data_IF_463196929041
#
_entry.id   IF_463196929041
#
_cell.length_a   1.000
_cell.length_b   1.000
_cell.length_c   1.000
_cell.angle_alpha   90.00
_cell.angle_beta   90.00
_cell.angle_gamma   90.00
#
_symmetry.space_group_name_H-M   'P 1'
#
loop_
_entity.id
_entity.type
_entity.pdbx_description
1 polymer ?
#
# COMPACT_ATOMS: atom_id res chain seq x y z
N UNK A 1 -12.69 39.23 16.88
CA UNK A 1 -12.59 40.08 16.15
C UNK A 1 -13.72 40.00 14.83
N UNK A 2 -13.55 38.54 14.23
CA UNK A 2 -15.28 38.04 13.32
C UNK A 2 -16.34 38.57 13.50
N UNK A 3 -16.95 38.51 14.61
CA UNK A 3 -17.82 38.99 15.21
C UNK A 3 -18.39 39.97 15.49
N UNK A 4 -17.33 40.77 15.87
CA UNK A 4 -17.37 42.04 16.13
C UNK A 4 -17.26 43.23 14.68
N UNK A 5 -16.67 43.06 13.75
CA UNK A 5 -17.20 42.96 12.78
C UNK A 5 -18.81 42.92 11.21
N UNK A 6 -18.89 41.60 12.31
CA UNK A 6 -20.15 41.03 11.78
C UNK A 6 -21.29 41.72 12.25
N UNK A 7 -21.49 42.16 13.43
CA UNK A 7 -22.36 43.21 13.85
C UNK A 7 -22.25 44.06 13.78
N UNK A 8 -21.49 45.04 13.38
CA UNK A 8 -21.37 46.01 12.51
C UNK A 8 -21.64 46.32 11.24
N UNK A 9 -21.70 44.75 10.28
CA UNK A 9 -22.06 45.01 8.85
C UNK A 9 -20.94 45.22 8.12
N UNK A 10 -19.87 44.87 8.70
CA UNK A 10 -18.32 45.42 7.98
C UNK A 10 -17.31 44.12 7.74
N UNK A 11 -18.13 42.81 8.05
CA UNK A 11 -17.63 41.83 7.31
C UNK A 11 -17.35 41.27 5.86
N UNK A 12 -18.67 41.84 5.35
CA UNK A 12 -18.27 41.13 4.15
C UNK A 12 -17.72 42.32 3.31
N UNK A 13 -17.58 43.14 3.58
CA UNK A 13 -16.34 44.01 3.29
C UNK A 13 -14.92 43.63 3.34
N UNK A 14 -13.99 43.12 4.56
CA UNK A 14 -13.30 42.77 4.93
C UNK A 14 -12.92 41.29 4.27
N UNK A 15 -13.71 40.44 4.19
CA UNK A 15 -13.76 39.24 3.51
C UNK A 15 -13.49 39.17 2.25
N UNK A 16 -13.52 40.45 1.59
CA UNK A 16 -13.31 40.26 0.17
C UNK A 16 -14.67 40.15 -0.99
N UNK A 17 -15.88 40.16 -0.15
CA UNK A 17 -17.04 38.96 -0.72
C UNK A 17 -17.73 40.45 -1.32
N UNK A 18 -17.57 41.66 -1.61
CA UNK A 18 -18.37 43.06 -1.50
C UNK A 18 -17.02 43.59 -2.18
N UNK A 19 -16.99 43.86 -3.88
CA UNK A 19 -16.11 44.52 -4.27
C UNK A 19 -16.00 46.00 -4.86
N UNK A 20 -15.48 46.75 -5.21
CA UNK A 20 -15.51 48.18 -5.14
C UNK A 20 -16.83 48.62 -6.05
N UNK A 21 -18.07 49.39 -5.93
CA UNK A 21 -19.25 49.79 -6.55
C UNK A 21 -18.63 50.26 -7.80
N UNK A 22 -19.36 50.47 -9.33
CA UNK A 22 -18.65 50.60 -10.71
C UNK A 22 -19.24 52.20 -10.24
N UNK A 23 -20.52 52.49 -9.59
CA UNK A 23 -21.18 53.38 -9.79
C UNK A 23 -20.69 54.82 -8.78
N UNK A 24 -20.37 55.54 -9.31
CA UNK A 24 -19.70 56.81 -8.51
C UNK A 24 -20.60 57.29 -7.28
N UNK A 25 -22.40 57.30 -7.28
CA UNK A 25 -22.86 57.72 -6.03
C UNK A 25 -23.03 56.62 -5.06
N UNK A 26 -22.45 55.17 -4.90
CA UNK A 26 -22.30 54.72 -3.95
C UNK A 26 -20.40 54.15 -3.69
N UNK A 27 -19.94 55.24 -4.47
CA UNK A 27 -18.06 54.93 -3.93
C UNK A 27 -18.11 55.22 -2.33
N UNK A 28 -18.55 56.58 -2.12
CA UNK A 28 -18.72 57.02 -0.92
C UNK A 28 -19.32 56.28 -0.05
N UNK A 29 -20.01 55.97 -0.10
CA UNK A 29 -20.74 54.95 0.70
C UNK A 29 -19.88 53.71 1.31
N UNK A 30 -19.23 53.41 0.01
CA UNK A 30 -17.99 52.11 -0.20
C UNK A 30 -16.63 52.28 0.84
N UNK A 31 -15.85 53.86 0.69
CA UNK A 31 -15.26 54.54 1.30
C UNK A 31 -15.77 54.50 3.05
N UNK A 32 -16.51 55.24 3.37
CA UNK A 32 -17.22 55.51 4.84
C UNK A 32 -16.89 53.75 5.40
N UNK A 33 -17.52 52.94 4.92
CA UNK A 33 -17.39 51.99 5.41
C UNK A 33 -15.90 50.86 5.14
N UNK A 34 -15.53 51.38 4.59
CA UNK A 34 -13.56 51.38 5.05
C UNK A 34 -13.48 51.48 5.44
N UNK A 35 -13.52 52.96 5.24
CA UNK A 35 -12.69 53.82 6.79
C UNK A 35 -13.29 53.25 8.25
N UNK A 36 -14.14 53.20 8.45
CA UNK A 36 -15.21 52.31 9.50
C UNK A 36 -14.85 50.96 9.58
N UNK A 37 -14.57 50.14 8.50
CA UNK A 37 -13.88 48.60 8.77
C UNK A 37 -12.46 48.91 9.62
N UNK A 38 -11.52 49.44 8.77
CA UNK A 38 -10.15 49.79 9.21
C UNK A 38 -10.02 50.31 10.61
N UNK A 39 -10.30 51.52 11.23
CA UNK A 39 -11.10 51.83 12.55
C UNK A 39 -11.53 51.00 13.18
N UNK A 40 -12.24 50.25 12.88
CA UNK A 40 -12.79 49.33 14.30
C UNK A 40 -11.51 48.34 14.24
N UNK A 41 -11.05 47.73 13.32
CA UNK A 41 -9.78 46.81 13.21
C UNK A 41 -8.76 47.67 14.34
N UNK A 42 -7.82 48.46 13.71
CA UNK A 42 -6.91 49.33 14.49
C UNK A 42 -7.44 49.56 16.02
N UNK A 43 -8.76 50.03 16.09
CA UNK A 43 -9.24 49.87 18.13
C UNK A 43 -8.92 48.64 18.73
N UNK A 44 -9.54 47.54 17.90
CA UNK A 44 -9.88 46.32 18.83
C UNK A 44 -8.47 45.76 18.92
N UNK A 45 -7.06 46.26 18.52
CA UNK A 45 -6.00 45.19 18.20
C UNK A 45 -5.32 46.03 19.26
N UNK A 46 -4.03 45.51 19.90
CA UNK A 46 -3.36 45.13 20.95
C UNK A 46 -2.31 46.26 20.44
N UNK A 47 -1.92 47.16 21.08
CA UNK A 47 -0.77 48.26 20.39
C UNK A 47 0.59 48.13 20.04
N UNK A 48 0.93 46.83 20.28
CA UNK A 48 2.15 45.86 19.91
C UNK A 48 1.96 45.52 18.16
N UNK A 49 0.84 44.89 18.18
CA UNK A 49 0.18 44.58 16.66
C UNK A 49 -0.17 45.57 15.87
N UNK A 50 -0.61 47.03 16.21
CA UNK A 50 -0.84 48.05 15.57
C UNK A 50 0.10 48.42 13.87
N UNK A 51 1.27 48.17 14.22
CA UNK A 51 2.41 48.99 13.03
C UNK A 51 2.46 47.61 12.02
N UNK A 52 1.25 46.65 11.94
CA UNK A 52 1.42 45.73 10.89
C UNK A 52 0.40 46.25 9.73
N UNK A 53 -0.56 47.15 10.37
CA UNK A 53 -1.57 47.99 9.94
C UNK A 53 -1.48 49.08 9.63
N UNK A 54 -0.46 49.59 10.35
CA UNK A 54 -0.53 51.22 10.33
C UNK A 54 -0.05 52.16 8.61
N UNK A 55 0.28 51.44 8.03
CA UNK A 55 0.83 51.74 7.03
C UNK A 55 -0.28 51.46 6.11
N UNK A 56 -1.30 50.73 6.17
CA UNK A 56 -2.63 50.11 4.93
C UNK A 56 -3.72 51.01 5.28
N UNK A 57 -4.07 51.49 3.86
CA UNK A 57 -5.05 52.11 3.76
C UNK A 57 -6.62 51.47 3.38
N UNK A 58 -6.06 50.45 3.18
CA UNK A 58 -7.02 48.97 2.60
C UNK A 58 -7.63 47.73 3.82
N UNK A 59 -9.07 48.33 4.04
CA UNK A 59 -9.46 47.15 5.50
C UNK A 59 -9.27 45.80 4.86
N UNK A 60 -9.14 45.26 3.89
CA UNK A 60 -8.71 43.91 3.22
C UNK A 60 -7.70 43.41 3.35
N UNK A 61 -6.77 44.45 3.19
CA UNK A 61 -4.92 44.19 3.03
C UNK A 61 -4.56 43.84 4.50
N UNK A 62 -5.42 44.79 5.46
CA UNK A 62 -4.75 45.30 6.54
C UNK A 62 -5.70 43.71 7.81
N UNK A 63 -6.29 43.54 7.25
CA UNK A 63 -7.03 42.20 7.60
C UNK A 63 -5.87 41.08 7.14
N UNK A 64 -5.65 41.12 6.33
CA UNK A 64 -4.34 39.91 5.09
C UNK A 64 -3.48 39.92 6.18
N UNK A 65 -2.68 40.95 6.71
CA UNK A 65 -1.53 40.74 6.95
C UNK A 65 -1.73 40.71 8.82
N UNK A 66 -2.82 40.92 9.09
CA UNK A 66 -3.24 40.55 10.73
C UNK A 66 -3.51 38.93 10.55
N UNK A 67 -4.14 38.16 10.00
CA UNK A 67 -4.30 36.96 9.13
C UNK A 67 -2.88 36.03 9.48
N UNK A 68 -2.51 36.79 8.33
CA UNK A 68 -0.70 35.96 7.89
C UNK A 68 0.16 36.33 9.18
N UNK A 69 -0.46 37.31 10.03
CA UNK A 69 0.97 37.09 11.36
C UNK A 69 0.25 36.13 12.17
N UNK A 70 -0.72 36.32 12.40
CA UNK A 70 -1.86 35.56 13.47
C UNK A 70 -1.63 33.90 13.55
N UNK A 71 -1.85 33.85 12.17
CA UNK A 71 -1.87 32.07 11.64
C UNK A 71 -0.85 31.90 11.92
N UNK A 72 -0.49 30.80 12.75
CA UNK A 72 1.10 30.06 12.69
C UNK A 72 0.97 29.20 10.89
N UNK A 73 2.31 29.72 10.19
CA UNK A 73 1.90 29.12 9.10
C UNK A 73 1.90 27.36 8.50
N UNK A 74 0.66 27.41 9.15
CA UNK A 74 0.63 26.09 9.08
C UNK A 74 1.63 24.99 8.14
N UNK A 75 2.16 25.64 7.44
CA UNK A 75 3.15 24.67 6.56
C UNK A 75 4.19 24.25 7.19
N UNK A 76 4.52 24.55 8.69
CA UNK A 76 5.29 23.22 9.69
C UNK A 76 4.29 22.53 10.04
N UNK A 77 3.52 22.13 10.40
CA UNK A 77 2.81 21.14 10.63
C UNK A 77 2.21 20.62 9.54
N UNK A 78 1.49 21.26 8.67
CA UNK A 78 1.36 20.36 7.16
C UNK A 78 2.77 19.60 6.45
N UNK A 79 3.54 20.42 6.88
CA UNK A 79 4.87 19.16 6.75
C UNK A 79 5.33 18.47 7.21
N UNK A 80 5.24 18.58 8.65
CA UNK A 80 5.01 17.38 9.31
C UNK A 80 4.20 16.47 8.95
N UNK A 81 2.85 16.19 9.08
CA UNK A 81 1.84 15.42 8.34
C UNK A 81 2.15 14.86 7.69
N UNK A 82 2.33 15.91 6.51
CA UNK A 82 2.71 15.42 4.69
C UNK A 82 3.60 14.40 5.07
N UNK A 83 5.00 14.71 5.63
CA UNK A 83 5.96 13.72 5.89
C UNK A 83 5.31 12.51 6.87
N UNK A 84 4.90 12.47 7.37
CA UNK A 84 3.92 11.18 8.14
C UNK A 84 3.50 10.72 7.09
N UNK A 85 2.55 10.86 6.47
CA UNK A 85 2.10 10.18 4.86
C UNK A 85 2.77 9.93 4.24
N UNK A 86 3.87 10.84 3.97
CA UNK A 86 4.46 9.34 2.99
C UNK A 86 5.66 8.53 3.60
N UNK A 87 5.96 8.52 5.05
CA UNK A 87 6.05 7.28 5.61
C UNK A 87 5.32 6.47 6.29
N UNK A 88 3.85 6.48 5.93
CA UNK A 88 3.06 5.61 6.22
C UNK A 88 3.00 4.34 5.32
N UNK A 89 3.10 3.51 5.64
CA UNK A 89 3.38 2.42 5.36
C UNK A 89 2.45 1.10 6.08
N UNK A 90 2.48 -0.06 5.34
CA UNK A 90 1.33 -1.02 6.12
C UNK A 90 2.66 -2.01 7.21
N UNK A 91 2.46 -1.79 8.52
CA UNK A 91 2.86 -2.96 9.24
C UNK A 91 2.93 -4.03 8.52
N UNK A 92 4.32 -4.98 8.85
CA UNK A 92 4.00 -6.55 8.52
C UNK A 92 3.05 -7.32 9.86
N UNK A 93 3.07 -6.94 10.73
CA UNK A 93 2.57 -6.61 12.36
C UNK A 93 0.96 -6.44 12.19
N UNK A 94 0.77 -5.38 11.36
CA UNK A 94 -0.01 -4.69 11.63
C UNK A 94 -1.33 -5.10 10.32
N UNK A 95 -2.19 -5.29 10.28
CA UNK A 95 -2.96 -5.78 9.16
C UNK A 95 -3.52 -4.46 8.66
N UNK A 96 -3.73 -4.69 7.33
CA UNK A 96 -4.26 -3.54 5.83
C UNK A 96 -5.09 -2.21 6.37
N UNK A 97 -6.25 -3.15 7.31
CA UNK A 97 -7.30 -2.37 8.12
C UNK A 97 -7.01 -1.41 9.21
N UNK A 98 -5.54 -1.45 9.58
CA UNK A 98 -4.76 -0.18 10.88
C UNK A 98 -3.93 0.75 9.52
N UNK A 99 -3.82 0.14 8.67
CA UNK A 99 -2.54 0.98 7.88
C UNK A 99 -3.86 2.43 7.05
N UNK A 100 -4.75 1.38 6.56
CA UNK A 100 -5.88 2.49 6.00
C UNK A 100 -6.59 3.59 7.15
N UNK A 101 -6.61 3.47 8.25
CA UNK A 101 -6.66 4.11 9.49
C UNK A 101 -6.06 4.94 9.92
N UNK A 102 -4.56 5.08 9.86
CA UNK A 102 -4.06 5.96 10.10
C UNK A 102 -3.88 6.57 8.66
N UNK A 103 -3.48 5.97 7.60
CA UNK A 103 -4.25 7.10 6.21
C UNK A 103 -5.13 8.17 6.57
N UNK A 104 -5.96 8.03 6.99
CA UNK A 104 -7.53 7.99 6.41
C UNK A 104 -7.22 9.55 7.63
N UNK A 105 -6.63 8.81 9.24
CA UNK A 105 -6.49 10.14 10.14
C UNK A 105 -5.70 10.91 9.58
N UNK A 106 -4.86 10.68 8.84
CA UNK A 106 -3.88 11.62 8.52
C UNK A 106 -4.51 13.33 7.68
N UNK A 107 -4.92 12.15 6.22
CA UNK A 107 -6.10 12.92 5.42
C UNK A 107 -6.93 13.37 6.16
N UNK A 108 -7.81 13.22 7.29
CA UNK A 108 -8.57 14.05 8.11
C UNK A 108 -7.66 15.22 8.48
N UNK A 109 -6.53 15.06 9.42
CA UNK A 109 -5.29 16.12 9.81
C UNK A 109 -5.20 17.22 8.75
N UNK A 110 -4.88 16.93 7.89
CA UNK A 110 -4.51 17.88 6.31
C UNK A 110 -5.88 18.48 5.86
N UNK A 111 -6.94 17.96 5.79
CA UNK A 111 -8.16 18.94 5.95
C UNK A 111 -8.40 19.73 7.16
N UNK A 112 -8.36 18.98 8.12
CA UNK A 112 -8.34 20.44 9.31
C UNK A 112 -7.54 21.56 9.66
N UNK A 113 -6.51 21.47 8.83
CA UNK A 113 -5.60 22.24 8.28
C UNK A 113 -5.79 23.23 6.99
N UNK A 114 -7.00 22.70 6.50
CA UNK A 114 -6.93 23.49 5.20
C UNK A 114 -6.23 23.42 4.07
N UNK A 115 -5.29 22.12 4.28
CA UNK A 115 -4.71 21.62 2.89
C UNK A 115 -5.31 20.42 2.64
N UNK A 116 -6.96 20.29 2.19
CA UNK A 116 -6.88 18.60 1.82
C UNK A 116 -6.14 18.17 1.10
N UNK A 117 -6.03 16.92 0.79
CA UNK A 117 -5.62 16.27 -0.60
C UNK A 117 -6.64 15.58 -1.31
N UNK A 118 -5.36 15.32 -2.64
CA UNK A 118 -6.72 14.76 -3.76
C UNK A 118 -6.68 13.24 -3.59
N UNK A 119 -7.78 13.18 -3.69
CA UNK A 119 -7.85 11.13 -3.26
C UNK A 119 -6.65 10.58 -4.25
N UNK A 120 -6.77 11.21 -5.76
CA UNK A 120 -5.75 10.41 -6.66
C UNK A 120 -4.41 9.78 -5.70
N UNK A 121 -3.92 11.19 -5.28
CA UNK A 121 -2.80 10.87 -4.48
C UNK A 121 -2.67 10.19 -3.04
N UNK A 122 -3.67 10.00 -2.54
CA UNK A 122 -4.17 9.45 -1.44
C UNK A 122 -3.94 7.54 -1.73
N UNK A 123 -4.78 7.02 -3.09
CA UNK A 123 -4.79 6.43 -3.68
C UNK A 123 -3.10 5.96 -4.03
N UNK A 124 -2.77 6.57 -4.57
CA UNK A 124 -1.61 5.88 -5.92
C UNK A 124 -0.49 5.77 -4.37
N UNK A 125 -0.27 6.51 -3.08
CA UNK A 125 0.64 6.54 -1.83
C UNK A 125 0.32 5.03 -1.05
N UNK A 126 -1.20 4.80 -1.22
CA UNK A 126 -1.46 3.36 -0.70
C UNK A 126 -1.08 2.45 -1.76
N UNK A 127 -1.28 2.03 -3.11
CA UNK A 127 -1.05 1.81 -4.23
C UNK A 127 0.70 1.38 -4.13
N UNK A 128 1.77 2.21 -4.15
CA UNK A 128 2.51 2.42 -3.81
C UNK A 128 3.19 1.13 -2.83
N UNK A 129 2.78 0.94 -1.83
CA UNK A 129 3.23 0.65 -0.60
C UNK A 129 2.77 -1.03 -0.53
N UNK A 130 1.85 -1.52 -1.34
CA UNK A 130 1.49 -3.24 -1.57
C UNK A 130 2.41 -3.70 -2.14
N UNK A 131 2.68 -5.08 -1.18
CA UNK A 131 3.49 -5.97 -1.64
C UNK A 131 3.25 -6.29 -3.46
N UNK A 132 3.99 -6.74 -4.06
CA UNK A 132 4.17 -7.54 -5.15
C UNK A 132 2.73 -8.66 -5.60
N UNK A 133 2.83 -9.44 -3.89
CA UNK A 133 1.61 -10.32 -4.27
C UNK A 133 0.10 -9.60 -4.61
N UNK A 134 -0.22 -8.50 -4.76
CA UNK A 134 -0.82 -7.31 -5.19
C UNK A 134 -1.09 -7.18 -6.40
N UNK A 135 0.22 -7.30 -7.18
CA UNK A 135 0.28 -6.71 -8.64
C UNK A 135 -0.51 -6.41 -9.50
N UNK A 136 -1.28 -8.21 -9.60
CA UNK A 136 -2.27 -8.10 -9.99
C UNK A 136 -3.89 -7.22 -9.79
N UNK A 137 -4.24 -6.68 -8.60
CA UNK A 137 -5.25 -6.08 -8.03
C UNK A 137 -4.46 -4.40 -8.37
N UNK A 138 -3.27 -3.95 -7.94
CA UNK A 138 -2.94 -2.58 -8.76
C UNK A 138 -3.10 -2.83 -10.04
N UNK A 139 -2.99 -3.59 -10.93
CA UNK A 139 -3.02 -3.26 -12.35
C UNK A 139 -4.71 -3.09 -12.42
N UNK A 140 -5.38 -3.89 -11.85
CA UNK A 140 -6.89 -3.66 -12.09
C UNK A 140 -7.48 -2.47 -11.40
N UNK A 141 -6.51 -2.15 -10.54
CA UNK A 141 -7.29 -0.81 -9.28
C UNK A 141 -7.18 0.22 -10.67
N UNK A 142 -6.15 0.75 -11.34
CA UNK A 142 -5.56 1.36 -12.24
C UNK A 142 -6.35 1.60 -13.61
N UNK A 143 -7.09 0.95 -13.59
CA UNK A 143 -7.99 0.20 -14.99
C UNK A 143 -9.13 0.74 -14.74
N UNK A 144 -9.40 1.29 -13.35
CA UNK A 144 -10.93 1.93 -12.90
C UNK A 144 -11.32 3.33 -13.64
N UNK A 145 -12.62 3.12 -13.75
CA UNK A 145 -13.33 4.15 -13.80
C UNK A 145 -12.98 5.60 -13.36
N UNK A 146 -13.26 7.09 -13.85
CA UNK A 146 -13.20 7.88 -12.42
C UNK A 146 -14.06 7.99 -11.41
N UNK A 147 -15.02 7.58 -11.66
CA UNK A 147 -16.23 7.45 -10.42
C UNK A 147 -16.17 6.15 -9.93
N UNK A 148 -15.17 4.98 -10.09
CA UNK A 148 -14.92 4.14 -8.97
C UNK A 148 -13.83 4.56 -8.68
N UNK A 149 -12.52 4.95 -9.04
CA UNK A 149 -11.24 5.65 -8.51
C UNK A 149 -11.49 6.25 -7.19
N UNK A 150 -12.01 5.29 -6.13
CA UNK A 150 -12.21 6.47 -4.48
C UNK A 150 -11.58 5.41 -3.44
N UNK A 151 -11.12 6.07 -2.45
CA UNK A 151 -10.42 5.97 -1.07
C UNK A 151 -10.98 4.44 -0.89
N UNK A 152 -12.66 4.27 -0.67
CA UNK A 152 -13.33 3.22 0.03
C UNK A 152 -13.28 2.62 -0.94
N UNK A 153 -13.84 2.68 -2.05
CA UNK A 153 -14.08 1.36 -3.00
C UNK A 153 -11.73 0.79 -2.89
N UNK A 154 -11.05 1.65 -3.28
CA UNK A 154 -9.46 1.04 -3.09
C UNK A 154 -9.68 0.06 -1.90
N UNK A 155 -9.62 0.67 -0.32
CA UNK A 155 -9.97 0.19 0.83
C UNK A 155 -10.36 -1.54 0.30
N UNK A 156 -11.67 -1.63 -0.08
CA UNK A 156 -12.65 -2.71 -0.11
C UNK A 156 -11.64 -3.34 -0.91
N UNK A 157 -11.57 -3.12 -2.14
CA UNK A 157 -10.33 -4.24 -2.60
C UNK A 157 -9.21 -5.31 -2.08
N UNK A 158 -8.52 -3.99 -1.32
CA UNK A 158 -7.41 -4.21 -0.87
C UNK A 158 -7.79 -4.96 0.33
N UNK A 159 -8.67 -5.14 1.27
CA UNK A 159 -9.05 -6.18 2.50
C UNK A 159 -9.25 -7.38 1.84
N UNK A 160 -10.16 -7.59 0.68
CA UNK A 160 -11.13 -8.44 -0.03
C UNK A 160 -9.74 -9.36 -0.33
N UNK A 161 -8.64 -8.63 -1.20
CA UNK A 161 -7.81 -9.50 -1.30
C UNK A 161 -6.59 -10.12 -0.35
N UNK A 162 -6.22 -9.18 0.75
CA UNK A 162 -5.71 -9.52 1.73
C UNK A 162 -6.22 -10.91 2.41
N UNK A 163 -7.77 -10.83 2.48
CA UNK A 163 -8.38 -11.97 3.12
C UNK A 163 -8.14 -13.04 2.44
N UNK A 164 -8.05 -13.43 1.45
CA UNK A 164 -7.71 -14.18 -0.05
C UNK A 164 -6.00 -14.65 -0.09
N UNK A 165 -5.74 -13.71 0.24
CA UNK A 165 -3.96 -14.61 0.42
C UNK A 165 -4.08 -15.40 1.59
N UNK A 166 -4.51 -14.95 2.52
CA UNK A 166 -4.25 -15.00 3.79
C UNK A 166 -4.87 -16.96 3.60
N UNK A 167 -6.26 -17.15 3.21
CA UNK A 167 -6.56 -18.49 2.77
C UNK A 167 -6.06 -19.01 2.10
N UNK A 168 -5.12 -18.57 1.05
CA UNK A 168 -4.01 -19.37 -0.21
C UNK A 168 -2.92 -19.94 0.56
N UNK A 169 -2.74 -19.04 2.01
CA UNK A 169 -1.42 -19.33 2.58
C UNK A 169 -2.07 -20.71 3.90
N UNK A 170 -3.18 -20.62 4.54
CA UNK A 170 -3.86 -21.60 5.25
C UNK A 170 -3.83 -23.15 4.04
N UNK A 171 -4.15 -22.89 3.29
CA UNK A 171 -4.19 -24.00 2.28
C UNK A 171 -2.81 -25.01 1.98
N UNK A 172 -2.09 -24.21 2.16
CA UNK A 172 -0.62 -24.54 1.90
C UNK A 172 -0.19 -25.02 3.16
N UNK A 173 -0.51 -24.55 3.90
CA UNK A 173 0.33 -25.44 5.25
C UNK A 173 -0.93 -26.62 5.35
N UNK A 174 -1.95 -26.74 5.43
CA UNK A 174 -3.06 -27.90 5.21
C UNK A 174 -2.20 -28.74 4.58
N UNK A 175 -1.78 -28.67 3.12
CA UNK A 175 -1.77 -29.74 2.39
C UNK A 175 -0.33 -30.57 2.51
N UNK A 176 0.42 -30.23 3.53
CA UNK A 176 1.66 -30.72 3.95
C UNK A 176 1.29 -32.02 4.72
N UNK A 177 0.31 -32.04 5.41
CA UNK A 177 -0.23 -32.96 6.29
C UNK A 177 -1.11 -33.63 5.86
N UNK A 178 -1.81 -33.83 4.20
CA UNK A 178 -2.81 -34.71 3.31
C UNK A 178 -2.00 -35.15 2.29
N UNK A 179 -0.52 -35.40 2.22
CA UNK A 179 0.05 -37.00 1.70
C UNK A 179 1.10 -37.57 2.78
N UNK A 180 0.45 -37.53 4.07
CA UNK A 180 0.22 -39.07 4.45
C UNK A 180 -1.10 -40.28 3.60
N UNK A 181 -0.86 -41.15 3.08
CA UNK A 181 -1.85 -41.29 2.65
C UNK A 181 -2.73 -42.11 2.75
N UNK A 182 -3.72 -41.65 3.35
CA UNK A 182 -5.18 -42.61 3.31
C UNK A 182 -5.16 -43.99 2.34
N UNK A 183 -4.62 -44.79 1.83
CA UNK A 183 -4.72 -46.03 1.69
C UNK A 183 -5.87 -46.88 2.81
N UNK A 184 -6.68 -46.63 2.96
CA UNK A 184 -8.07 -47.29 3.51
C UNK A 184 -8.56 -48.44 3.39
N UNK A 185 -7.86 -49.42 2.70
CA UNK A 185 -8.33 -50.71 1.94
C UNK A 185 -7.42 -51.84 1.44
N UNK A 186 -6.07 -52.20 2.49
CA UNK A 186 -5.63 -53.48 2.28
C UNK A 186 -5.11 -54.02 3.76
N UNK A 187 -5.94 -54.64 4.43
CA UNK A 187 -5.94 -55.57 5.42
C UNK A 187 -4.51 -55.91 5.24
N UNK A 188 -3.09 -55.66 6.28
CA UNK A 188 -2.13 -56.49 6.13
C UNK A 188 -2.23 -58.01 5.83
N UNK A 189 -2.01 -57.97 4.72
CA UNK A 189 -1.59 -59.38 4.40
C UNK A 189 -0.30 -59.49 4.89
N UNK A 190 0.16 -60.55 5.63
CA UNK A 190 1.25 -61.40 5.97
C UNK A 190 1.92 -61.55 4.87
N UNK A 191 2.95 -61.09 5.00
CA UNK A 191 4.22 -61.40 3.68
C UNK A 191 4.39 -62.61 3.95
N UNK A 192 3.95 -63.81 3.34
CA UNK A 192 4.20 -65.48 3.54
C UNK A 192 5.26 -65.71 2.19
N UNK A 193 6.14 -66.65 2.81
CA UNK A 193 7.64 -66.66 1.67
C UNK A 193 7.03 -68.02 0.71
N UNK A 194 7.48 -67.06 -0.13
CA UNK A 194 6.76 -68.69 -1.46
C UNK A 194 7.80 -69.69 -1.17
N UNK A 195 9.10 -69.55 -0.50
CA UNK A 195 9.70 -70.72 -0.38
C UNK A 195 9.65 -72.11 0.40
N UNK A 196 9.76 -70.55 2.05
CA UNK A 196 9.44 -71.85 3.04
C UNK A 196 7.94 -71.32 3.69
N UNK A 197 7.30 -70.71 3.51
CA UNK A 197 5.44 -70.62 3.81
C UNK A 197 5.58 -69.93 5.43
N UNK A 198 6.76 -69.34 5.84
CA UNK A 198 6.82 -68.59 6.90
C UNK A 198 6.65 -67.22 6.42
N UNK A 199 5.62 -66.60 7.75
CA UNK A 199 5.64 -65.03 7.30
C UNK A 199 6.67 -64.37 7.67
N UNK A 200 6.42 -62.73 6.95
CA UNK A 200 7.57 -61.68 7.95
C UNK A 200 8.48 -61.61 6.64
N UNK A 201 8.85 -62.32 5.28
CA UNK A 201 9.52 -62.29 4.25
C UNK A 201 9.38 -62.86 2.94
N UNK A 202 9.73 -62.35 2.17
CA UNK A 202 9.29 -63.47 0.68
C UNK A 202 10.30 -63.78 0.00
N UNK A 203 10.08 -64.61 -0.82
CA UNK A 203 10.94 -65.94 -1.24
C UNK A 203 12.65 -65.35 -1.39
N UNK A 204 12.69 -63.99 -1.70
CA UNK A 204 13.99 -63.36 -2.48
C UNK A 204 15.40 -63.24 -1.19
N UNK A 205 14.46 -63.06 0.27
CA UNK A 205 15.03 -62.82 1.65
C UNK A 205 15.21 -64.19 2.26
N UNK A 206 14.86 -64.89 1.96
CA UNK A 206 14.52 -66.06 2.66
C UNK A 206 15.68 -66.87 3.00
N UNK A 207 16.35 -67.39 4.30
CA UNK A 207 17.52 -67.19 4.67
C UNK A 207 17.68 -68.92 4.61
N UNK A 208 16.58 -69.93 3.92
CA UNK A 208 16.61 -71.49 3.51
C UNK A 208 17.01 -71.34 2.06
N UNK A 209 17.06 -70.60 1.43
CA UNK A 209 17.88 -70.24 0.20
C UNK A 209 19.28 -70.43 -0.12
N UNK A 210 19.86 -70.57 1.22
CA UNK A 210 21.76 -70.72 1.17
C UNK A 210 21.78 -71.97 1.24
N UNK A 211 20.59 -72.95 1.52
CA UNK A 211 21.26 -74.37 1.72
C UNK A 211 21.00 -75.03 0.92
N UNK A 212 20.84 -74.93 -0.77
CA UNK A 212 21.32 -76.16 -1.66
C UNK A 212 22.40 -75.51 -2.32
N UNK A 213 23.25 -76.38 -1.94
CA UNK A 213 24.84 -76.10 -3.09
C UNK A 213 24.29 -77.20 -4.09
N UNK A 214 25.24 -77.01 -5.43
CA UNK A 214 26.01 -77.38 -5.96
C UNK A 214 25.48 -76.85 -7.54
N UNK A 215 26.88 -76.90 -8.73
CA UNK A 215 28.36 -76.35 -8.76
C UNK A 215 28.24 -75.72 -9.75
N UNK A 216 29.31 -75.21 -9.32
CA UNK A 216 29.92 -74.01 -10.27
C UNK A 216 30.64 -74.83 -11.73
N UNK A 217 30.13 -74.30 -13.22
CA UNK A 217 31.02 -74.83 -13.97
C UNK A 217 32.09 -73.04 -14.33
N UNK A 218 32.86 -73.39 -14.14
CA UNK A 218 33.95 -72.39 -14.68
C UNK A 218 33.78 -72.11 -16.53
N UNK A 219 33.78 -71.36 -16.94
CA UNK A 219 34.46 -71.01 -18.29
C UNK A 219 34.56 -69.28 -18.28
N UNK A 220 35.81 -69.50 -18.47
CA UNK A 220 36.66 -68.31 -18.63
C UNK A 220 36.46 -67.40 -19.97
N UNK A 221 36.34 -66.32 -20.29
CA UNK A 221 36.60 -64.93 -20.63
C UNK A 221 36.67 -65.26 -22.40
N UNK A 222 36.10 -64.66 -22.96
CA UNK A 222 36.67 -63.60 -24.60
C UNK A 222 36.23 -62.44 -24.08
N UNK A 223 37.08 -61.38 -24.53
CA UNK A 223 36.86 -60.19 -24.24
C UNK A 223 36.78 -60.05 -26.34
N UNK A 224 35.85 -59.15 -26.36
CA UNK A 224 35.42 -58.01 -27.80
C UNK A 224 34.24 -57.20 -28.16
N UNK A 225 34.56 -55.83 -27.82
CA UNK A 225 34.61 -54.79 -29.15
C UNK A 225 33.27 -54.25 -28.79
N UNK A 226 32.63 -53.28 -28.66
CA UNK A 226 31.77 -52.67 -29.26
C UNK A 226 31.96 -52.02 -29.99
N UNK A 227 32.17 -51.53 -31.62
CA UNK A 227 31.48 -50.48 -32.46
C UNK A 227 30.67 -50.95 -33.07
N UNK A 228 29.84 -49.77 -34.21
CA UNK A 228 30.33 -48.31 -34.52
C UNK A 228 29.01 -47.17 -34.61
N UNK A 229 29.18 -46.02 -34.37
CA UNK A 229 28.90 -44.89 -34.94
C UNK A 229 27.78 -44.70 -35.93
N UNK A 230 27.09 -43.53 -35.71
CA UNK A 230 26.96 -42.65 -36.10
C UNK A 230 25.75 -41.62 -36.23
N UNK A 231 25.48 -40.41 -35.86
CA UNK A 231 26.14 -38.85 -36.26
C UNK A 231 25.73 -37.79 -35.49
N UNK A 232 26.42 -36.91 -35.47
CA UNK A 232 26.27 -35.33 -35.22
C UNK A 232 25.77 -34.81 -34.15
N UNK A 233 25.53 -34.06 -33.20
CA UNK A 233 26.66 -32.82 -33.20
C UNK A 233 26.18 -31.63 -34.11
N UNK A 234 26.58 -29.96 -34.02
CA UNK A 234 27.59 -29.67 -33.10
C UNK A 234 27.30 -28.05 -32.55
N UNK A 235 27.81 -27.68 -31.41
CA UNK A 235 27.54 -25.82 -31.28
C UNK A 235 26.74 -25.14 -31.12
N UNK A 236 27.10 -23.65 -30.09
CA UNK A 236 28.03 -23.42 -29.25
C UNK A 236 27.62 -22.90 -27.80
N UNK A 237 27.94 -22.51 -26.86
CA UNK A 237 27.96 -21.25 -25.94
C UNK A 237 28.86 -20.34 -26.76
N UNK A 238 28.73 -19.19 -26.34
CA UNK A 238 29.64 -17.86 -26.70
C UNK A 238 29.35 -17.21 -25.73
N UNK A 239 29.77 -16.59 -24.51
CA UNK A 239 29.98 -15.97 -24.13
C UNK A 239 31.27 -15.26 -24.40
N UNK A 240 31.73 -13.79 -24.86
CA UNK A 240 32.76 -13.31 -24.54
C UNK A 240 32.65 -11.38 -24.90
N UNK A 241 32.42 -10.74 -24.13
CA UNK A 241 33.52 -9.51 -24.30
C UNK A 241 33.56 -8.55 -25.65
N UNK A 242 33.37 -7.42 -25.58
CA UNK A 242 33.36 -6.45 -25.82
C UNK A 242 32.63 -5.07 -25.60
N UNK A 243 33.17 -3.77 -25.23
CA UNK A 243 33.99 -3.16 -25.16
C UNK A 243 33.68 -1.99 -24.48
#
# INVERSE_FOLDING_TARGET
>A
MKFLLIERGLWKLVSGKETTPAAKEELGNYEDRCDRALSTIYLNISEEYKRLIKTETCPIKAWENLKSYFEPDDRVRHQMIFNEFLECKPNKSEGFAMFFSKIKDLVDQLKDIQHPMDDDRVIFHVLRWLPDSFSSLVQNITSWSKTDFTLIKVESAVLAEDARQKLKQQDKGSLSVAYSTEAKGRQSRSVVCYHCGKEGHIARNCRLKSSVSQPRAHLSGVETRRPPWRKNSPWRRSNSNHR
#
